data_IF_811584401507
#
_entry.id   IF_811584401507
#
_cell.length_a   1.000
_cell.length_b   1.000
_cell.length_c   1.000
_cell.angle_alpha   90.00
_cell.angle_beta   90.00
_cell.angle_gamma   90.00
#
_symmetry.space_group_name_H-M   'P 1'
#
loop_
_entity.id
_entity.type
_entity.pdbx_description
1 polymer ?
#
# COMPACT_ATOMS: atom_id res chain seq x y z
N UNK A 1 -2.24 11.44 12.16
CA UNK A 1 -1.76 11.41 10.56
C UNK A 1 -0.82 10.66 10.18
N UNK A 2 0.56 10.92 11.17
CA UNK A 2 1.75 10.59 10.01
C UNK A 2 1.98 9.42 9.92
N UNK A 3 1.39 8.24 11.07
CA UNK A 3 1.42 6.80 10.71
C UNK A 3 1.02 6.33 9.36
N UNK A 4 0.46 7.28 8.68
CA UNK A 4 -0.69 6.72 7.78
C UNK A 4 0.28 7.32 6.53
N UNK A 5 0.63 8.05 6.39
CA UNK A 5 2.19 8.85 5.69
C UNK A 5 3.13 7.81 5.48
N UNK A 6 3.60 7.45 6.92
CA UNK A 6 4.27 6.34 6.74
C UNK A 6 4.68 5.10 5.96
N UNK A 7 3.10 4.76 6.71
CA UNK A 7 2.71 2.93 5.67
C UNK A 7 2.21 3.49 4.18
N UNK A 8 1.72 4.42 3.95
CA UNK A 8 1.64 4.70 2.49
C UNK A 8 3.21 5.13 1.93
N UNK A 9 3.57 5.82 2.30
CA UNK A 9 5.35 5.99 1.05
C UNK A 9 6.19 4.06 1.41
N UNK A 10 5.73 3.84 2.42
CA UNK A 10 6.64 2.01 2.26
C UNK A 10 5.70 1.55 1.73
N UNK A 11 4.71 1.60 1.07
CA UNK A 11 3.77 0.36 0.22
C UNK A 11 3.82 1.21 -1.34
N UNK A 12 3.96 2.30 -1.54
CA UNK A 12 4.31 2.74 -2.88
C UNK A 12 6.43 2.02 -3.20
N UNK A 13 6.89 2.56 -2.15
CA UNK A 13 7.99 1.63 -2.92
C UNK A 13 8.15 0.20 -2.82
N UNK A 14 7.13 -0.63 -2.23
CA UNK A 14 7.30 -1.91 -2.40
C UNK A 14 6.22 -2.38 -3.75
N UNK A 15 5.57 -1.17 -3.63
CA UNK A 15 4.31 -1.61 -4.98
C UNK A 15 5.15 -1.15 -6.08
N UNK A 16 6.07 -0.37 -6.37
CA UNK A 16 7.02 -0.09 -7.57
C UNK A 16 8.03 -0.99 -7.89
N UNK A 17 8.75 -1.80 -6.69
CA UNK A 17 9.52 -2.61 -6.83
C UNK A 17 8.86 -4.19 -7.23
N UNK A 18 7.81 -4.29 -6.85
CA UNK A 18 6.67 -5.30 -7.09
C UNK A 18 6.33 -5.81 -8.89
N UNK A 19 6.22 -4.37 -8.98
CA UNK A 19 5.78 -4.08 -10.71
C UNK A 19 7.32 -4.85 -11.79
N UNK A 20 8.11 -4.47 -10.69
CA UNK A 20 9.46 -4.88 -11.90
C UNK A 20 9.81 -6.52 -11.32
N UNK A 21 9.59 -6.92 -10.12
CA UNK A 21 10.02 -8.54 -9.90
C UNK A 21 9.07 -9.47 -10.69
N UNK A 22 7.97 -9.06 -11.19
CA UNK A 22 7.10 -10.04 -12.07
C UNK A 22 7.16 -11.91 -11.24
N UNK A 23 7.64 -12.17 -10.27
CA UNK A 23 7.92 -13.28 -10.03
C UNK A 23 6.79 -14.05 -9.64
N UNK A 24 6.83 -15.39 -10.09
CA UNK A 24 5.68 -16.27 -9.70
C UNK A 24 5.68 -16.87 -8.55
N UNK A 25 6.77 -16.88 -7.26
CA UNK A 25 6.89 -17.21 -6.08
C UNK A 25 6.26 -15.97 -4.96
N UNK A 26 5.59 -15.28 -4.98
CA UNK A 26 5.22 -14.04 -4.49
C UNK A 26 4.50 -14.42 -3.21
N UNK A 27 3.90 -15.83 -3.17
CA UNK A 27 3.68 -16.58 -1.93
C UNK A 27 4.64 -16.53 -0.97
N UNK A 28 5.87 -16.55 -0.78
CA UNK A 28 7.05 -16.46 -0.19
C UNK A 28 7.97 -15.45 -0.17
N UNK A 29 7.15 -14.10 -0.89
CA UNK A 29 7.94 -12.93 -1.20
C UNK A 29 7.58 -12.05 0.58
N UNK A 30 8.70 -11.81 0.86
CA UNK A 30 8.66 -10.78 2.24
C UNK A 30 7.89 -9.32 1.81
N UNK A 31 8.27 -9.01 0.62
CA UNK A 31 7.75 -7.73 0.21
C UNK A 31 6.07 -8.02 0.07
N UNK A 32 5.31 -9.16 -0.46
CA UNK A 32 4.39 -9.33 -0.81
C UNK A 32 3.41 -9.24 0.33
N UNK A 33 4.27 -9.99 1.44
CA UNK A 33 3.77 -10.51 3.41
C UNK A 33 3.79 -8.87 3.75
N UNK A 34 4.94 -8.13 3.74
CA UNK A 34 4.38 -6.41 4.01
C UNK A 34 3.79 -5.79 3.38
N UNK A 35 3.35 -5.69 1.64
CA UNK A 35 2.30 -5.07 1.02
C UNK A 35 1.33 -5.34 1.81
N UNK A 36 0.72 -6.74 2.00
CA UNK A 36 -0.81 -7.21 2.43
C UNK A 36 -0.64 -6.25 4.24
N UNK A 37 0.08 -6.64 4.84
CA UNK A 37 0.32 -6.14 5.88
C UNK A 37 0.03 -4.55 6.02
N UNK A 38 0.83 -3.52 5.26
CA UNK A 38 0.91 -2.03 5.14
C UNK A 38 -0.85 -1.84 4.41
N UNK A 39 -1.44 -2.80 3.70
CA UNK A 39 -2.81 -2.78 3.14
C UNK A 39 -3.81 -2.66 4.31
N UNK A 40 -3.54 -3.76 4.87
CA UNK A 40 -4.41 -3.89 6.20
C UNK A 40 -4.19 -2.74 7.24
N UNK A 41 -3.22 -2.35 8.03
CA UNK A 41 -2.97 -1.27 8.87
C UNK A 41 -3.52 -0.07 8.15
N UNK A 42 -3.27 0.12 7.23
CA UNK A 42 -4.08 1.75 6.35
C UNK A 42 -5.63 1.55 6.08
N UNK A 43 -5.78 -0.21 5.97
CA UNK A 43 -7.48 0.06 6.10
C UNK A 43 -7.83 0.27 7.36
N UNK A 44 -6.97 -0.19 8.32
CA UNK A 44 -7.97 -0.09 9.40
C UNK A 44 -7.63 1.59 10.09
N UNK A 45 -7.30 1.93 9.79
CA UNK A 45 -6.60 3.88 9.79
C UNK A 45 -7.88 4.45 9.47
N UNK A 46 -8.40 3.79 7.79
CA UNK A 46 -8.83 4.91 7.13
C UNK A 46 -10.15 4.27 7.06
N UNK A 47 -10.79 3.52 7.06
CA UNK A 47 -11.84 2.85 7.57
C UNK A 47 -12.16 2.41 6.24
N UNK A 48 -11.70 2.55 4.81
CA UNK A 48 -12.07 2.50 3.17
C UNK A 48 -11.68 1.06 2.61
N UNK A 49 -12.65 0.55 2.46
CA UNK A 49 -12.94 -1.17 1.97
C UNK A 49 -12.56 -0.52 0.78
N UNK A 50 -11.74 -1.63 -0.05
CA UNK A 50 -11.00 -0.87 -1.49
C UNK A 50 -12.28 -1.01 -2.70
N UNK A 51 -12.72 0.26 -3.20
CA UNK A 51 -12.53 0.13 -4.60
C UNK A 51 -11.35 0.65 -5.43
N UNK A 52 -10.68 0.12 -6.71
CA UNK A 52 -9.47 0.55 -7.13
C UNK A 52 -8.71 1.87 -7.18
N UNK A 53 -9.84 2.74 -6.55
CA UNK A 53 -9.24 4.27 -7.01
C UNK A 53 -8.56 4.85 -5.32
N UNK A 54 -8.30 3.66 -4.46
CA UNK A 54 -8.18 4.59 -3.08
C UNK A 54 -6.70 5.28 -2.77
N UNK A 55 -5.84 4.55 -3.50
CA UNK A 55 -4.27 5.24 -3.64
C UNK A 55 -4.63 7.28 -4.07
N UNK A 56 -5.03 6.86 -5.58
CA UNK A 56 -5.04 8.37 -6.57
C UNK A 56 -6.02 9.08 -5.72
N UNK A 57 -6.74 8.31 -4.79
CA UNK A 57 -8.42 9.52 -3.90
C UNK A 57 -7.47 9.98 -2.79
N UNK A 58 -6.75 8.88 -1.67
CA UNK A 58 -5.73 9.36 -0.55
C UNK A 58 -4.81 10.42 -0.99
N UNK A 59 -4.00 10.11 -2.37
CA UNK A 59 -2.82 10.95 -2.65
C UNK A 59 -3.66 12.73 -2.76
N UNK A 60 -4.75 12.68 -3.58
CA UNK A 60 -5.10 14.00 -4.05
C UNK A 60 -5.72 14.59 -2.34
N UNK A 61 -6.14 13.63 -1.88
CA UNK A 61 -7.10 14.25 -0.29
C UNK A 61 -5.37 15.09 0.45
N UNK A 62 -4.13 14.39 0.08
CA UNK A 62 -3.48 14.86 0.98
C UNK A 62 -2.71 15.99 0.28
N UNK A 63 -2.95 16.50 -0.96
CA UNK A 63 -2.32 17.20 -1.83
C UNK A 63 -3.31 19.18 -1.39
N UNK A 64 -4.74 18.79 -1.08
CA UNK A 64 -5.21 20.03 -0.42
C UNK A 64 -4.46 19.87 0.94
#
# INVERSE_FOLDING_TARGET
>A
MEKLKLYAEKLEKIEKNCQICKSKVCYICPNNKNKKHLKAEIKKITGIEKKENFLKRFLKYMKD
#
